data_IF_178248639423
#
_entry.id   IF_178248639423
#
_cell.length_a   1.000
_cell.length_b   1.000
_cell.length_c   1.000
_cell.angle_alpha   90.00
_cell.angle_beta   90.00
_cell.angle_gamma   90.00
#
_symmetry.space_group_name_H-M   'P 1'
#
loop_
_entity.id
_entity.type
_entity.pdbx_description
1 polymer ?
#
# COMPACT_ATOMS: atom_id res chain seq x y z
N UNK A 1 -3.46 12.50 1.41
CA UNK A 1 -2.37 11.40 1.63
C UNK A 1 -1.62 11.17 0.01
N UNK A 2 -0.62 10.37 0.17
CA UNK A 2 -0.51 10.33 -1.68
C UNK A 2 -0.48 8.81 -2.05
N UNK A 3 -1.12 9.12 -3.48
CA UNK A 3 -1.39 8.04 -3.67
C UNK A 3 -0.65 7.49 -5.07
N UNK A 4 -0.51 6.39 -5.85
CA UNK A 4 0.15 6.48 -6.71
C UNK A 4 -0.38 5.36 -7.79
N UNK A 5 -0.98 6.44 -9.30
CA UNK A 5 -1.57 5.25 -10.07
C UNK A 5 -0.39 4.04 -10.97
N UNK A 6 -1.20 3.38 -11.01
CA UNK A 6 -0.05 2.02 -11.61
C UNK A 6 -0.15 2.24 -12.87
N UNK A 7 0.84 2.81 -13.59
CA UNK A 7 0.50 2.79 -15.55
C UNK A 7 1.33 1.50 -16.18
N UNK A 8 1.37 0.56 -15.57
CA UNK A 8 1.72 -0.77 -16.12
C UNK A 8 1.58 -1.91 -15.20
N UNK A 9 1.40 -3.17 -16.09
CA UNK A 9 1.45 -4.18 -15.52
C UNK A 9 0.33 -4.47 -14.67
N UNK A 10 0.02 -5.81 -14.16
CA UNK A 10 -0.67 -6.09 -12.90
C UNK A 10 -1.80 -4.81 -12.18
N UNK A 11 -3.02 -4.42 -12.59
CA UNK A 11 -3.75 -3.61 -11.63
C UNK A 11 -2.86 -2.47 -12.35
N UNK A 12 -2.69 -1.87 -13.70
CA UNK A 12 -2.80 -0.69 -14.40
C UNK A 12 -4.06 0.10 -13.83
N UNK A 13 -4.23 1.44 -13.86
CA UNK A 13 -5.34 2.50 -13.61
C UNK A 13 -5.53 2.22 -12.35
N UNK A 14 -5.24 1.18 -11.49
CA UNK A 14 -5.93 2.13 -10.14
C UNK A 14 -5.14 2.04 -9.53
N UNK A 15 -5.15 3.67 -8.19
CA UNK A 15 -4.52 4.15 -7.61
C UNK A 15 -4.14 2.99 -6.21
N UNK A 16 -3.25 2.70 -6.04
CA UNK A 16 -2.39 2.54 -5.06
C UNK A 16 -0.93 2.90 -4.30
N UNK A 17 -0.58 2.10 -3.30
CA UNK A 17 0.39 2.93 -2.39
C UNK A 17 1.91 2.26 -3.11
N UNK A 18 2.78 2.72 -2.66
CA UNK A 18 4.68 2.57 -2.87
C UNK A 18 4.68 1.39 -1.99
N UNK A 19 5.56 0.96 -2.72
CA UNK A 19 6.36 -0.21 -1.58
C UNK A 19 5.29 -1.45 -2.19
N UNK A 20 6.10 -2.41 -2.67
CA UNK A 20 5.49 -4.06 -2.70
C UNK A 20 6.93 -5.40 -2.43
N UNK A 21 7.93 -5.25 -2.96
CA UNK A 21 8.70 -6.23 -3.38
C UNK A 21 9.63 -6.14 -2.02
N UNK A 22 9.91 -7.07 -1.48
CA UNK A 22 11.00 -6.79 -0.56
C UNK A 22 12.42 -8.19 -1.15
N UNK A 23 12.86 -7.50 -1.20
CA UNK A 23 14.63 -8.43 -1.66
C UNK A 23 14.89 -8.82 -0.65
N UNK A 24 15.83 -10.19 -0.67
CA UNK A 24 16.10 -11.31 0.33
C UNK A 24 17.71 -10.46 1.03
N UNK A 25 18.18 -9.59 0.83
CA UNK A 25 18.84 -8.57 1.75
C UNK A 25 19.12 -8.12 2.78
N UNK A 26 17.20 -7.71 2.15
CA UNK A 26 16.69 -6.57 3.13
C UNK A 26 15.80 -6.65 4.47
N UNK A 27 15.65 -5.48 5.29
CA UNK A 27 14.02 -5.55 5.87
C UNK A 27 13.15 -4.92 5.29
N UNK A 28 12.09 -5.28 6.41
CA UNK A 28 10.61 -4.87 5.52
C UNK A 28 10.54 -3.12 5.58
N UNK A 29 11.61 -2.31 6.21
CA UNK A 29 11.50 -1.24 6.37
C UNK A 29 12.78 -0.46 5.18
N UNK A 30 14.03 -1.20 4.86
CA UNK A 30 14.84 -0.99 3.77
C UNK A 30 14.12 -0.64 2.54
N UNK A 31 12.98 -2.15 2.39
CA UNK A 31 12.62 -2.30 1.31
C UNK A 31 11.61 -1.04 0.71
N UNK A 32 10.64 -0.78 1.80
CA UNK A 32 9.73 0.55 2.30
C UNK A 32 10.35 1.67 1.74
N UNK A 33 11.56 2.27 1.91
CA UNK A 33 12.54 3.01 1.66
C UNK A 33 13.14 3.24 -0.15
N UNK A 34 13.35 1.74 0.01
CA UNK A 34 13.88 1.70 -1.64
C UNK A 34 12.50 1.65 -2.46
N UNK A 35 11.74 1.28 -2.50
CA UNK A 35 10.70 1.03 -2.96
C UNK A 35 9.89 2.57 -3.45
N UNK A 36 9.71 3.58 -2.07
CA UNK A 36 9.34 4.60 -2.36
C UNK A 36 10.33 5.53 -3.41
N UNK A 37 11.65 5.15 -3.21
CA UNK A 37 12.10 6.20 -3.83
C UNK A 37 12.37 5.66 -5.76
N UNK A 38 12.18 4.84 -5.06
CA UNK A 38 12.11 3.67 -6.97
C UNK A 38 10.78 4.45 -7.72
N UNK A 39 9.87 4.45 -7.30
CA UNK A 39 8.29 5.10 -7.44
C UNK A 39 8.28 5.89 -7.82
N UNK A 40 8.18 6.89 -6.74
CA UNK A 40 8.12 8.68 -6.47
C UNK A 40 9.13 9.21 -6.51
N UNK A 41 10.46 8.73 -6.25
CA UNK A 41 11.64 9.59 -6.16
C UNK A 41 11.40 10.01 -4.35
N UNK A 42 10.90 10.00 -3.95
CA UNK A 42 10.83 10.22 -2.32
C UNK A 42 11.71 9.52 -1.69
N UNK A 43 12.23 10.76 -0.88
CA UNK A 43 13.52 10.11 0.42
C UNK A 43 12.71 9.99 1.63
N UNK A 44 12.82 9.20 2.64
CA UNK A 44 12.73 8.86 3.94
C UNK A 44 14.08 8.05 4.31
N UNK A 45 13.21 7.89 6.00
CA UNK A 45 14.88 7.69 7.04
C UNK A 45 13.93 6.74 7.47
N UNK A 46 14.55 5.16 7.82
CA UNK A 46 13.60 3.83 8.37
C UNK A 46 13.76 4.46 10.09
N UNK A 47 13.77 5.79 10.74
CA UNK A 47 13.24 6.44 11.82
C UNK A 47 12.12 7.15 11.46
N UNK A 48 11.54 7.43 10.53
CA UNK A 48 10.72 8.54 10.06
C UNK A 48 9.11 7.58 9.57
N UNK A 49 9.85 5.87 9.81
CA UNK A 49 8.69 4.48 9.32
C UNK A 49 7.95 4.72 10.62
N UNK A 50 6.71 5.10 10.85
CA UNK A 50 5.96 4.30 11.74
C UNK A 50 5.19 3.35 11.14
N UNK A 51 5.53 1.99 12.20
CA UNK A 51 4.13 1.10 12.31
C UNK A 51 2.68 0.79 12.43
N UNK A 52 2.08 1.07 11.18
CA UNK A 52 -0.02 1.37 11.41
C UNK A 52 0.08 -0.38 11.44
N UNK A 53 0.19 -1.49 11.10
CA UNK A 53 -0.10 -2.36 11.20
C UNK A 53 0.38 -3.61 10.38
N UNK A 54 -0.67 -4.33 9.73
CA UNK A 54 -0.16 -5.56 8.63
C UNK A 54 -1.68 -6.00 7.96
N UNK A 55 -1.56 -6.29 7.15
CA UNK A 55 -2.41 -6.85 6.15
C UNK A 55 -1.72 -8.01 5.71
N UNK A 56 -2.94 -9.34 6.03
CA UNK A 56 -2.77 -10.70 5.13
C UNK A 56 -3.62 -10.78 4.25
N UNK A 57 -3.33 -11.07 3.07
CA UNK A 57 -4.16 -11.51 1.88
C UNK A 57 -3.88 -12.84 1.38
N UNK A 58 -4.70 -13.37 1.37
CA UNK A 58 -5.38 -14.76 0.69
C UNK A 58 -6.07 -14.65 -0.20
N UNK A 59 -5.19 -15.61 -1.67
CA UNK A 59 -5.58 -15.60 -3.20
C UNK A 59 -6.41 -16.61 -3.24
N UNK A 60 -7.59 -16.79 -3.45
CA UNK A 60 -8.08 -18.30 -3.91
C UNK A 60 -7.26 -19.18 -5.33
N UNK A 61 -7.48 -17.85 -5.82
CA UNK A 61 -6.82 -18.03 -7.29
C UNK A 61 -5.55 -19.07 -8.00
N UNK A 62 -4.73 -18.34 -6.46
CA UNK A 62 -3.65 -18.66 -6.67
C UNK A 62 -2.66 -18.04 -5.43
N UNK A 63 -2.42 -19.51 -4.25
CA UNK A 63 -2.20 -18.97 -2.96
C UNK A 63 -0.70 -18.52 -3.08
N UNK A 64 0.30 -18.55 -4.01
CA UNK A 64 1.52 -18.29 -4.05
C UNK A 64 1.66 -16.77 -4.30
N UNK A 65 0.28 -15.79 -4.58
CA UNK A 65 0.42 -14.81 -4.28
C UNK A 65 -0.15 -14.40 -2.94
N UNK A 66 -0.45 -15.24 -1.86
CA UNK A 66 -0.35 -14.75 -0.42
C UNK A 66 0.57 -14.09 0.07
N UNK A 67 0.33 -13.16 0.68
CA UNK A 67 0.94 -11.84 1.16
C UNK A 67 0.91 -11.46 2.18
N UNK A 68 1.74 -11.00 3.45
CA UNK A 68 1.68 -9.87 4.48
C UNK A 68 2.29 -8.26 3.86
N UNK A 69 1.20 -7.71 4.03
CA UNK A 69 1.20 -6.08 3.87
C UNK A 69 1.65 -5.26 4.90
N UNK A 70 2.87 -4.87 5.53
CA UNK A 70 3.21 -3.96 6.38
C UNK A 70 2.91 -2.92 6.26
N UNK A 71 2.51 -2.06 7.19
CA UNK A 71 1.64 -0.32 6.85
C UNK A 71 2.54 0.38 7.46
N UNK A 72 3.13 0.99 6.69
CA UNK A 72 3.44 2.25 7.11
C UNK A 72 3.32 3.91 7.34
N UNK A 73 3.10 4.77 8.01
CA UNK A 73 2.96 6.10 8.03
C UNK A 73 4.14 6.77 7.83
N UNK A 74 4.51 7.76 6.87
CA UNK A 74 5.67 8.71 7.11
C UNK A 74 5.12 9.88 6.76
N UNK A 75 5.54 10.71 7.76
CA UNK A 75 5.13 12.47 7.93
C UNK A 75 6.26 13.24 7.28
N UNK A 76 7.47 12.91 7.37
CA UNK A 76 8.56 13.17 7.11
C UNK A 76 9.19 12.80 6.01
N UNK A 77 9.16 13.42 4.29
CA UNK A 77 9.21 13.20 3.29
C UNK A 77 10.56 14.05 3.01
N UNK A 78 11.18 13.87 2.10
CA UNK A 78 12.58 14.73 1.83
C UNK A 78 12.08 14.34 -0.20
N UNK A 79 12.27 15.74 -0.62
CA UNK A 79 11.44 15.75 -2.16
C UNK A 79 9.86 15.60 -2.75
N UNK A 80 9.75 16.49 -3.80
CA UNK A 80 8.68 15.96 -4.35
C UNK A 80 8.01 15.25 -5.08
N UNK A 81 7.40 14.20 -4.91
CA UNK A 81 7.07 12.93 -5.49
C UNK A 81 6.93 13.41 -7.27
N UNK A 82 7.93 12.58 -7.78
CA UNK A 82 8.22 12.63 -9.39
C UNK A 82 7.42 11.31 -10.10
N UNK A 83 6.67 11.45 -11.09
CA UNK A 83 6.63 10.38 -11.87
C UNK A 83 7.08 9.83 -12.42
N UNK A 84 7.49 8.51 -12.30
CA UNK A 84 7.85 7.67 -12.76
C UNK A 84 7.21 7.21 -13.94
N UNK A 85 8.04 5.65 -14.91
CA UNK A 85 7.39 5.11 -15.81
C UNK A 85 6.61 4.38 -15.45
N UNK A 86 6.91 3.84 -13.94
CA UNK A 86 5.85 2.88 -13.79
C UNK A 86 4.50 3.33 -12.66
N UNK A 87 4.73 4.71 -12.15
CA UNK A 87 4.13 5.40 -10.95
C UNK A 87 3.63 6.85 -11.34
N UNK A 88 2.47 7.03 -10.85
CA UNK A 88 2.00 8.51 -11.46
C UNK A 88 1.46 9.17 -9.73
N UNK A 89 2.69 9.77 -9.21
CA UNK A 89 2.18 10.19 -7.94
C UNK A 89 0.84 11.01 -8.07
N UNK A 90 0.55 11.48 -6.69
CA UNK A 90 -0.59 12.61 -6.41
C UNK A 90 -1.13 12.83 -5.16
N UNK A 91 -1.53 14.18 -4.98
CA UNK A 91 -1.42 14.24 -3.28
C UNK A 91 -3.51 14.06 -3.14
N UNK A 92 -3.90 13.62 -2.38
CA UNK A 92 -5.56 13.66 -2.70
C UNK A 92 -6.14 14.36 -0.64
N UNK A 93 -6.69 14.82 -0.78
CA UNK A 93 -7.73 15.39 0.58
C UNK A 93 -8.18 13.50 0.84
N UNK A 94 -8.26 13.70 2.23
CA UNK A 94 -8.59 12.65 3.18
C UNK A 94 -10.07 12.15 3.11
N UNK A 95 -10.98 13.29 2.45
CA UNK A 95 -12.41 12.87 2.50
C UNK A 95 -12.70 12.92 0.61
N UNK A 96 -11.50 13.07 -0.30
CA UNK A 96 -11.71 12.90 -1.64
C UNK A 96 -10.40 11.55 -2.54
N UNK A 97 -10.48 10.22 -1.24
CA UNK A 97 -9.90 9.09 -1.70
C UNK A 97 -10.75 8.65 -2.82
N UNK A 98 -10.29 8.11 -3.72
CA UNK A 98 -10.89 7.39 -4.70
C UNK A 98 -10.75 6.16 -4.60
N UNK A 99 -11.85 5.80 -3.72
CA UNK A 99 -11.91 3.85 -3.41
C UNK A 99 -12.53 3.39 -4.12
N UNK A 100 -13.14 3.89 -5.38
CA UNK A 100 -13.93 3.11 -6.44
C UNK A 100 -12.97 3.04 -7.80
N UNK A 101 -11.85 3.36 -7.68
CA UNK A 101 -10.21 2.91 -8.25
C UNK A 101 -9.05 2.37 -7.53
N UNK A 102 -9.65 2.08 -6.64
CA UNK A 102 -8.48 1.29 -5.63
C UNK A 102 -8.99 -0.20 -5.47
N UNK A 103 -8.26 -1.21 -4.87
CA UNK A 103 -8.35 -2.69 -4.10
C UNK A 103 -9.69 -2.16 -3.47
N UNK A 104 -10.61 -3.42 -3.25
CA UNK A 104 -11.71 -3.43 -2.32
C UNK A 104 -11.70 -3.05 -0.93
N UNK A 105 -10.14 -3.87 -0.84
CA UNK A 105 -10.10 -3.62 0.58
C UNK A 105 -9.39 -2.30 1.15
N UNK A 106 -8.92 -1.33 0.29
CA UNK A 106 -8.89 -0.39 1.11
C UNK A 106 -10.04 0.74 1.76
N UNK A 107 -10.78 0.52 1.01
CA UNK A 107 -12.33 1.47 2.13
C UNK A 107 -12.47 0.50 3.29
N UNK A 108 -12.32 -0.88 3.57
CA UNK A 108 -12.32 -0.85 4.32
C UNK A 108 -11.03 -0.96 6.09
N UNK A 109 -10.23 -0.76 6.03
CA UNK A 109 -8.84 -0.75 6.79
C UNK A 109 -8.42 0.78 6.53
N UNK A 110 -8.39 1.34 5.86
CA UNK A 110 -7.66 2.81 5.12
C UNK A 110 -8.32 4.16 6.17
N UNK A 111 -9.66 4.00 6.38
CA UNK A 111 -10.16 5.23 6.92
C UNK A 111 -9.82 4.70 8.50
N UNK A 112 -9.24 3.94 8.74
CA UNK A 112 -8.84 3.21 10.09
C UNK A 112 -7.99 4.19 10.60
N UNK A 113 -6.62 3.66 9.36
CA UNK A 113 -5.41 4.28 9.83
C UNK A 113 -5.24 5.40 9.62
N UNK A 114 -6.28 6.31 8.52
CA UNK A 114 -5.97 7.83 8.80
C UNK A 114 -6.75 8.57 10.39
N UNK A 115 -7.29 7.69 10.76
CA UNK A 115 -7.87 7.84 12.38
C UNK A 115 -6.56 7.82 13.11
N UNK A 116 -5.62 7.51 12.76
CA UNK A 116 -4.39 7.19 13.54
C UNK A 116 -4.56 5.55 14.44
N UNK A 117 -5.23 4.94 13.85
CA UNK A 117 -5.99 3.56 14.62
C UNK A 117 -4.74 2.35 13.97
N UNK A 118 -3.83 1.68 14.28
CA UNK A 118 -2.90 0.54 13.70
C UNK A 118 -4.16 -0.51 13.79
N UNK A 119 -4.03 -1.29 12.82
CA UNK A 119 -4.62 -2.27 12.28
C UNK A 119 -4.37 -3.49 11.83
N UNK A 120 -4.86 -5.01 12.23
CA UNK A 120 -4.71 -6.19 11.61
C UNK A 120 -5.71 -6.72 10.94
N UNK A 121 -5.65 -6.97 9.77
CA UNK A 121 -6.91 -7.76 9.00
C UNK A 121 -6.11 -8.97 8.42
N UNK A 122 -7.44 -9.91 8.45
CA UNK A 122 -7.22 -11.16 6.98
C UNK A 122 -8.08 -10.52 6.17
N UNK A 123 -7.59 -10.99 4.84
CA UNK A 123 -8.62 -10.15 4.04
C UNK A 123 -8.32 -11.85 2.63
N UNK A 124 -9.61 -12.04 2.49
CA UNK A 124 -9.69 -13.34 1.58
C UNK A 124 -10.34 -12.56 0.25
N UNK A 125 -9.64 -13.39 -0.88
CA UNK A 125 -9.76 -12.62 -2.19
C UNK A 125 -10.58 -14.08 -3.25
N UNK A 126 -11.71 -13.29 -3.81
CA UNK A 126 -11.91 -14.53 -5.08
C UNK A 126 -11.26 -14.36 -6.20
N UNK A 127 -11.41 -15.63 -6.88
CA UNK A 127 -10.77 -15.30 -8.77
C UNK A 127 -11.19 -14.50 -9.12
N UNK A 128 -11.56 -13.05 -9.15
CA UNK A 128 -11.92 -12.09 -9.50
C UNK A 128 -10.96 -10.82 -8.86
N UNK A 129 -10.94 -11.24 -7.58
CA UNK A 129 -9.88 -10.20 -6.96
C UNK A 129 -10.70 -9.39 -6.08
N UNK A 130 -12.05 -9.54 -5.79
CA UNK A 130 -12.86 -9.10 -5.31
C UNK A 130 -12.91 -9.76 -3.78
N UNK A 131 -13.35 -8.72 -2.71
CA UNK A 131 -13.15 -9.61 -1.63
C UNK A 131 -14.22 -10.52 -1.19
N UNK A 132 -13.60 -11.58 -1.07
CA UNK A 132 -14.97 -12.44 -0.35
C UNK A 132 -15.31 -12.61 1.11
N UNK A 133 -14.07 -11.94 1.89
CA UNK A 133 -14.73 -11.97 3.45
C UNK A 133 -13.30 -11.37 4.05
N UNK A 134 -13.44 -10.55 5.12
CA UNK A 134 -12.52 -9.92 5.70
C UNK A 134 -12.52 -10.30 7.06
N UNK A 135 -11.78 -10.42 7.78
CA UNK A 135 -11.88 -10.50 9.46
C UNK A 135 -10.98 -9.69 10.23
N UNK A 136 -11.22 -8.43 11.35
CA UNK A 136 -10.53 -7.23 11.83
C UNK A 136 -9.98 -8.67 12.95
N UNK A 137 -8.22 -8.29 13.64
CA UNK A 137 -8.15 -9.23 14.14
C UNK A 137 -7.36 -8.02 15.45
N UNK A 138 -6.75 -6.97 15.04
CA UNK A 138 -6.84 -5.84 15.75
C UNK A 138 -7.03 -4.55 15.59
#
# INVERSE_FOLDING_TARGET
>A
ILLCMKKRGFWEWLWNWAGWKLEEWETIKQAMIRELEEETCLKSKEQDLQDYGVLHFFFEKDPNFNQDINLFLIEKIQWEPTETEEMKPEWFDIEKIPYDKMWDDDIIWLPRVLKWEKVEYNFWFWIDWKIKKHEKIK
#
